data_IF_764004867923
#
_entry.id   IF_764004867923
#
_cell.length_a   1.000
_cell.length_b   1.000
_cell.length_c   1.000
_cell.angle_alpha   90.00
_cell.angle_beta   90.00
_cell.angle_gamma   90.00
#
_symmetry.space_group_name_H-M   'P 1'
#
loop_
_entity.id
_entity.type
_entity.pdbx_description
1 polymer ?
#
# COMPACT_ATOMS: atom_id res chain seq x y z
N UNK A 1 -19.18 -34.84 -5.32
CA UNK A 1 -18.53 -33.69 -5.67
C UNK A 1 -19.05 -32.63 -4.29
N UNK A 2 -17.80 -32.50 -3.59
CA UNK A 2 -17.68 -31.72 -2.28
C UNK A 2 -17.93 -30.21 -2.43
N UNK A 3 -18.53 -29.58 -2.40
CA UNK A 3 -19.15 -28.16 -2.86
C UNK A 3 -18.45 -27.61 -1.73
N UNK A 4 -17.44 -26.85 -1.99
CA UNK A 4 -16.74 -25.98 -0.72
C UNK A 4 -17.35 -24.53 -1.29
N UNK A 5 -18.41 -24.53 -0.15
CA UNK A 5 -19.47 -23.48 -0.35
C UNK A 5 -18.79 -22.69 1.04
N UNK A 6 -17.86 -21.77 0.45
CA UNK A 6 -17.04 -20.99 1.43
C UNK A 6 -17.60 -20.19 2.19
N UNK A 7 -17.65 -20.81 3.74
CA UNK A 7 -18.05 -20.63 4.83
C UNK A 7 -17.94 -19.33 4.84
N UNK A 8 -18.50 -17.78 4.48
CA UNK A 8 -18.62 -16.37 4.66
C UNK A 8 -18.34 -16.35 6.20
N UNK A 9 -17.88 -16.61 6.66
CA UNK A 9 -17.91 -15.98 8.52
C UNK A 9 -17.15 -14.80 7.78
N UNK A 10 -18.45 -13.42 8.29
CA UNK A 10 -18.51 -12.60 7.90
C UNK A 10 -17.69 -11.39 8.76
N UNK A 11 -16.15 -11.77 8.26
CA UNK A 11 -14.83 -11.44 9.23
C UNK A 11 -14.65 -11.63 10.72
N UNK A 12 -15.38 -12.37 11.53
CA UNK A 12 -15.58 -12.86 12.61
C UNK A 12 -14.24 -13.36 13.29
N UNK A 13 -13.80 -14.38 12.37
CA UNK A 13 -12.95 -15.51 12.40
C UNK A 13 -11.59 -15.79 11.58
N UNK A 14 -11.66 -14.67 10.51
CA UNK A 14 -10.66 -14.77 9.64
C UNK A 14 -9.38 -14.47 9.94
N UNK A 15 -8.38 -15.42 10.09
CA UNK A 15 -7.25 -14.99 10.40
C UNK A 15 -6.26 -14.72 9.15
N UNK A 16 -4.92 -14.20 9.47
CA UNK A 16 -4.13 -13.26 8.42
C UNK A 16 -4.01 -14.42 7.40
N UNK A 17 -3.46 -15.53 7.77
CA UNK A 17 -2.50 -16.40 6.67
C UNK A 17 -3.61 -17.26 5.81
N UNK A 18 -5.12 -17.05 6.86
CA UNK A 18 -6.03 -17.50 6.04
C UNK A 18 -6.66 -16.41 4.90
N UNK A 19 -6.88 -15.42 5.10
CA UNK A 19 -7.42 -14.20 4.22
C UNK A 19 -5.99 -14.20 3.03
N UNK A 20 -4.80 -13.91 3.36
CA UNK A 20 -3.48 -14.38 2.73
C UNK A 20 -3.53 -15.30 1.31
N UNK A 21 -4.05 -16.80 2.02
CA UNK A 21 -4.08 -18.00 0.52
C UNK A 21 -5.49 -17.95 0.18
N UNK A 22 -6.37 -17.25 0.83
CA UNK A 22 -7.65 -16.77 -0.04
C UNK A 22 -7.14 -15.71 -1.14
N UNK A 23 -6.75 -14.93 -1.16
CA UNK A 23 -6.12 -13.86 -2.11
C UNK A 23 -5.71 -14.68 -2.97
N UNK A 24 -4.06 -14.98 -2.64
CA UNK A 24 -3.91 -15.58 -3.50
C UNK A 24 -4.59 -16.64 -4.40
N UNK A 25 -5.71 -17.75 -4.17
CA UNK A 25 -6.22 -18.64 -4.28
C UNK A 25 -7.14 -17.66 -5.52
N UNK A 26 -7.68 -16.50 -5.28
CA UNK A 26 -8.35 -15.99 -5.92
C UNK A 26 -7.97 -14.99 -7.12
N UNK A 27 -6.22 -14.69 -7.20
CA UNK A 27 -5.75 -14.33 -7.99
C UNK A 27 -5.41 -15.57 -9.17
N UNK A 28 -5.08 -16.03 -8.94
CA UNK A 28 -4.83 -17.50 -9.75
C UNK A 28 -5.55 -18.37 -10.40
N UNK A 29 -7.53 -18.56 -9.60
CA UNK A 29 -8.55 -18.45 -10.29
C UNK A 29 -9.08 -17.52 -10.99
N UNK A 30 -8.44 -16.30 -11.17
CA UNK A 30 -8.81 -14.87 -11.56
C UNK A 30 -10.51 -14.45 -11.62
N UNK A 31 -10.64 -15.03 -9.88
CA UNK A 31 -11.75 -14.53 -9.66
C UNK A 31 -11.77 -13.08 -8.54
N UNK A 32 -12.18 -11.94 -9.52
CA UNK A 32 -12.12 -10.88 -8.79
C UNK A 32 -13.31 -10.57 -7.89
N UNK A 33 -14.69 -11.19 -7.56
CA UNK A 33 -15.89 -10.94 -6.80
C UNK A 33 -15.16 -11.60 -5.81
N UNK A 34 -14.49 -12.65 -5.60
CA UNK A 34 -13.77 -13.05 -4.63
C UNK A 34 -12.67 -12.12 -3.56
N UNK A 35 -11.77 -11.91 -4.64
CA UNK A 35 -10.42 -11.08 -4.34
C UNK A 35 -11.07 -9.60 -3.76
N UNK A 36 -12.08 -9.07 -4.15
CA UNK A 36 -12.93 -7.47 -4.00
C UNK A 36 -12.94 -7.98 -2.12
N UNK A 37 -13.89 -9.27 -2.13
CA UNK A 37 -14.32 -9.76 -0.79
C UNK A 37 -13.40 -9.53 -0.16
N UNK A 38 -12.13 -10.35 -0.18
CA UNK A 38 -10.63 -10.68 0.61
C UNK A 38 -10.33 -9.37 0.82
N UNK A 39 -9.99 -8.53 0.11
CA UNK A 39 -9.48 -7.04 0.13
C UNK A 39 -10.04 -6.71 1.14
N UNK A 40 -11.51 -6.13 1.21
CA UNK A 40 -12.55 -5.49 2.29
C UNK A 40 -11.67 -5.93 3.57
N UNK A 41 -12.01 -7.56 3.75
CA UNK A 41 -11.93 -7.99 5.04
C UNK A 41 -10.58 -7.65 5.05
N UNK A 42 -9.55 -7.72 4.60
CA UNK A 42 -8.37 -7.56 4.79
C UNK A 42 -7.86 -6.18 5.72
N UNK A 43 -8.59 -5.21 4.82
CA UNK A 43 -8.90 -3.57 5.18
C UNK A 43 -9.36 -3.62 6.75
N UNK A 44 -10.25 -4.53 7.12
CA UNK A 44 -10.87 -4.51 8.42
C UNK A 44 -10.24 -4.81 9.42
N UNK A 45 -9.71 -5.76 9.24
CA UNK A 45 -9.15 -6.91 10.07
C UNK A 45 -7.64 -6.83 10.11
N UNK A 46 -6.92 -6.48 9.26
CA UNK A 46 -5.54 -6.56 9.11
C UNK A 46 -4.75 -5.12 8.72
N UNK A 47 -4.89 -3.84 8.58
CA UNK A 47 -5.37 -2.67 7.79
C UNK A 47 -4.03 -2.04 7.14
N UNK A 48 -2.16 -2.87 8.05
CA UNK A 48 -1.65 -2.91 7.67
C UNK A 48 -0.73 -3.87 6.11
N UNK A 49 -1.73 -4.94 6.43
CA UNK A 49 -1.13 -5.74 5.78
C UNK A 49 -1.90 -5.70 4.19
N UNK A 50 -2.97 -5.49 4.41
CA UNK A 50 -3.77 -4.38 3.14
C UNK A 50 -3.06 -3.52 2.60
N UNK A 51 -2.60 -2.50 3.43
CA UNK A 51 -1.37 -1.09 3.02
C UNK A 51 -0.20 -1.85 2.35
N UNK A 52 0.08 -2.57 2.44
CA UNK A 52 1.28 -3.34 2.18
C UNK A 52 1.20 -4.30 0.86
N UNK A 53 -0.05 -4.70 0.46
CA UNK A 53 -0.20 -5.91 -0.58
C UNK A 53 -1.22 -4.98 -1.69
N UNK A 54 -2.08 -3.99 -1.18
CA UNK A 54 -3.55 -3.82 -2.41
C UNK A 54 -3.12 -2.42 -1.94
N UNK A 55 -2.90 -1.77 -0.97
CA UNK A 55 -3.06 -0.27 -1.29
C UNK A 55 -3.82 0.78 -0.31
N UNK A 56 -4.24 1.89 -0.33
CA UNK A 56 -4.49 3.24 0.48
C UNK A 56 -5.24 2.63 1.47
N UNK A 57 -5.79 2.86 2.47
CA UNK A 57 -6.90 2.91 3.18
C UNK A 57 -7.65 3.51 3.01
N UNK A 58 -7.61 5.22 3.19
CA UNK A 58 -8.18 6.12 2.79
C UNK A 58 -8.77 6.45 1.61
N UNK A 59 -10.33 6.73 1.42
CA UNK A 59 -10.36 7.41 -0.07
C UNK A 59 -9.87 8.53 -0.26
N UNK A 60 -8.76 8.90 -1.00
CA UNK A 60 -8.22 10.06 -1.83
C UNK A 60 -8.80 11.16 -2.17
N UNK A 61 -8.84 12.71 -2.39
CA UNK A 61 -9.39 13.22 -3.25
C UNK A 61 -8.19 13.26 -4.37
N UNK A 62 -8.66 13.09 -5.60
CA UNK A 62 -7.98 12.75 -6.93
C UNK A 62 -8.20 14.25 -7.98
N UNK A 63 -7.48 14.26 -8.44
CA UNK A 63 -6.92 15.50 -9.41
C UNK A 63 -6.34 15.08 -10.44
N UNK A 64 -6.42 14.34 -11.76
CA UNK A 64 -5.91 13.44 -12.44
C UNK A 64 -4.94 14.46 -13.29
N UNK A 65 -4.50 15.79 -12.80
CA UNK A 65 -3.60 16.35 -13.44
C UNK A 65 -1.94 16.47 -12.68
N UNK A 66 -2.42 15.55 -11.58
CA UNK A 66 -1.50 14.91 -10.64
C UNK A 66 -1.27 13.78 -10.59
N UNK A 67 0.21 13.41 -11.16
CA UNK A 67 0.96 12.09 -11.22
C UNK A 67 1.27 11.02 -9.72
N UNK A 68 0.76 11.88 -8.74
CA UNK A 68 1.00 11.07 -7.16
C UNK A 68 0.11 10.02 -6.91
N UNK A 69 0.51 9.39 -5.56
CA UNK A 69 -0.15 8.40 -5.14
C UNK A 69 -1.54 8.23 -5.18
N UNK A 70 -1.85 9.17 -5.19
CA UNK A 70 -3.81 9.75 -4.85
C UNK A 70 -4.03 9.23 -5.69
N UNK A 71 -3.80 9.35 -7.24
CA UNK A 71 -4.44 9.27 -8.39
C UNK A 71 -3.78 7.63 -8.98
N UNK A 72 -2.60 7.60 -8.45
CA UNK A 72 -2.26 5.91 -9.16
C UNK A 72 -1.21 5.13 -8.21
N UNK A 73 -2.31 4.96 -7.33
CA UNK A 73 -2.79 3.94 -5.83
C UNK A 73 -1.88 2.78 -5.87
N UNK A 74 -0.16 3.12 -5.16
CA UNK A 74 0.62 2.00 -4.84
C UNK A 74 0.47 1.78 -3.70
N UNK A 75 0.69 -0.31 -3.60
CA UNK A 75 1.14 -0.66 -2.03
C UNK A 75 2.21 -0.35 -1.63
N UNK A 76 2.61 -0.24 -0.39
CA UNK A 76 3.77 0.02 0.46
C UNK A 76 5.05 -0.46 -0.12
N UNK A 77 4.70 -1.43 -0.45
CA UNK A 77 5.94 -2.51 -1.18
C UNK A 77 6.15 -1.86 -2.33
N UNK A 78 5.56 -1.33 -3.63
CA UNK A 78 5.97 -0.78 -4.62
C UNK A 78 6.47 1.08 -4.67
N UNK A 79 5.86 1.29 -3.25
CA UNK A 79 6.69 2.63 -2.88
C UNK A 79 7.59 2.53 -2.10
N UNK A 80 8.03 1.17 -1.33
CA UNK A 80 9.01 1.06 -1.15
C UNK A 80 10.67 0.82 -1.90
N UNK A 81 10.08 -0.03 -3.44
CA UNK A 81 11.32 0.25 -4.72
C UNK A 81 11.09 1.28 -4.91
N UNK A 82 10.04 2.15 -4.84
CA UNK A 82 10.44 4.06 -5.58
C UNK A 82 11.40 4.08 -4.93
N UNK A 83 11.13 4.43 -3.87
CA UNK A 83 12.30 5.09 -2.46
C UNK A 83 13.51 4.48 -3.16
N UNK A 84 14.07 3.40 -2.79
CA UNK A 84 14.85 2.94 -3.04
C UNK A 84 15.69 3.22 -4.24
N UNK A 85 14.87 2.73 -5.49
CA UNK A 85 15.36 3.52 -6.63
C UNK A 85 15.59 4.35 -6.92
N UNK A 86 14.73 5.57 -6.33
CA UNK A 86 14.79 7.04 -6.33
C UNK A 86 14.18 7.56 -7.51
N UNK A 87 12.76 6.31 -7.66
CA UNK A 87 11.80 6.71 -8.49
C UNK A 87 10.56 7.44 -8.31
N UNK A 88 10.64 8.07 -6.67
CA UNK A 88 9.06 8.55 -6.07
C UNK A 88 8.75 9.77 -7.74
N UNK A 89 8.00 10.10 -7.77
CA UNK A 89 7.53 11.49 -8.76
C UNK A 89 7.35 12.46 -7.80
N UNK A 90 7.85 13.66 -8.35
CA UNK A 90 7.57 15.11 -7.83
C UNK A 90 6.51 14.88 -7.04
N UNK A 91 5.57 15.16 -8.00
CA UNK A 91 4.10 15.78 -7.60
C UNK A 91 3.70 14.09 -5.93
N UNK A 92 4.54 13.15 -6.03
CA UNK A 92 4.47 12.58 -4.63
C UNK A 92 4.59 12.87 -3.30
N UNK A 93 5.95 13.82 -3.84
CA UNK A 93 6.81 14.29 -3.07
C UNK A 93 5.98 15.99 -2.38
N UNK A 94 5.66 16.25 -3.03
CA UNK A 94 5.00 17.86 -2.87
C UNK A 94 3.59 17.84 -1.93
N UNK A 95 2.97 16.27 -2.23
CA UNK A 95 1.79 16.21 -1.66
C UNK A 95 1.86 15.17 -0.15
N UNK A 96 0.65 16.24 1.30
CA UNK A 96 1.47 16.06 1.51
C UNK A 96 0.44 14.24 1.88
N UNK A 97 -0.70 13.98 1.47
CA UNK A 97 -1.29 13.04 1.93
C UNK A 97 -0.10 11.91 1.48
N UNK A 98 0.29 12.17 0.30
CA UNK A 98 1.09 11.05 -0.38
C UNK A 98 2.05 10.82 0.92
N UNK A 99 2.92 11.63 1.56
CA UNK A 99 4.12 11.83 2.21
C UNK A 99 3.53 10.86 2.96
N UNK A 100 2.49 11.26 3.93
CA UNK A 100 1.82 11.01 5.11
C UNK A 100 1.90 9.78 5.42
N UNK A 101 0.73 8.96 4.31
CA UNK A 101 0.05 7.66 3.86
C UNK A 101 1.16 6.59 3.61
N UNK A 102 1.78 7.05 2.46
CA UNK A 102 2.31 5.96 1.41
C UNK A 102 3.87 6.28 2.47
N UNK A 103 4.97 7.58 2.31
CA UNK A 103 6.15 7.73 1.86
C UNK A 103 6.82 7.38 3.58
N UNK A 104 6.48 8.44 4.23
CA UNK A 104 6.71 8.42 5.95
C UNK A 104 6.57 7.46 6.43
N UNK A 105 5.33 6.30 6.35
CA UNK A 105 4.29 5.18 6.59
C UNK A 105 5.43 4.11 6.27
N UNK A 106 5.88 4.09 4.75
CA UNK A 106 6.52 3.07 4.21
C UNK A 106 8.38 2.68 4.80
N UNK A 107 8.74 4.16 5.28
CA UNK A 107 9.88 4.05 5.72
C UNK A 107 9.95 3.65 7.45
N UNK A 108 8.62 3.99 7.88
CA UNK A 108 8.94 3.06 9.42
C UNK A 108 8.38 1.83 9.22
N UNK A 109 7.75 1.61 8.71
CA UNK A 109 7.80 0.49 8.30
C UNK A 109 8.40 -0.28 7.89
N UNK A 110 8.99 -0.57 6.62
CA UNK A 110 10.24 -0.93 6.00
C UNK A 110 11.65 -0.84 6.61
N UNK A 111 11.59 0.66 6.65
CA UNK A 111 13.17 1.04 7.46
C UNK A 111 13.23 0.81 9.17
N UNK A 112 12.41 0.43 9.96
CA UNK A 112 12.99 0.32 11.28
C UNK A 112 12.56 -1.35 11.48
N UNK A 113 11.29 -2.09 10.66
CA UNK A 113 10.92 -3.09 11.14
C UNK A 113 11.94 -3.85 9.97
N UNK A 114 11.89 -3.67 9.18
CA UNK A 114 12.96 -4.59 7.85
C UNK A 114 14.45 -3.87 7.62
N UNK A 115 15.09 -2.71 8.01
CA UNK A 115 16.07 -2.43 7.77
C UNK A 115 16.39 -2.32 6.22
N UNK A 116 15.03 -2.02 5.55
CA UNK A 116 15.71 -2.27 4.08
C UNK A 116 16.07 -0.52 2.94
N UNK A 117 15.24 0.54 4.12
CA UNK A 117 15.80 1.56 3.92
C UNK A 117 16.68 2.40 4.87
N UNK A 118 17.73 2.66 4.48
CA UNK A 118 18.96 3.17 4.80
C UNK A 118 18.56 4.45 5.09
N UNK A 119 18.95 5.25 6.48
CA UNK A 119 19.08 6.68 6.56
C UNK A 119 19.08 6.91 5.76
N UNK A 120 20.78 7.29 4.87
CA UNK A 120 20.98 7.90 3.76
C UNK A 120 20.06 8.23 2.74
N UNK A 121 19.37 6.90 2.26
CA UNK A 121 17.84 7.03 1.12
C UNK A 121 16.85 7.79 1.62
N UNK A 122 16.51 7.83 2.77
CA UNK A 122 15.85 8.70 3.74
C UNK A 122 15.92 9.51 3.41
N UNK A 123 17.17 10.57 4.34
CA UNK A 123 17.80 11.43 4.39
C UNK A 123 17.26 12.42 2.94
N UNK A 124 17.93 11.41 1.65
CA UNK A 124 18.28 11.74 0.45
C UNK A 124 16.84 12.09 -0.14
N UNK A 125 15.91 11.51 0.57
CA UNK A 125 14.28 11.31 -0.43
C UNK A 125 13.63 13.18 0.55
N UNK A 126 14.18 13.04 1.79
CA UNK A 126 13.45 14.41 2.46
C UNK A 126 13.91 15.80 2.07
N UNK A 127 15.21 15.69 1.35
CA UNK A 127 16.17 16.62 0.75
C UNK A 127 15.61 16.90 -0.38
N UNK A 128 15.48 16.10 -1.29
CA UNK A 128 14.35 15.86 -2.46
C UNK A 128 12.89 16.53 -2.13
N UNK A 129 12.04 15.99 -1.55
CA UNK A 129 11.21 17.06 -0.84
C UNK A 129 11.41 18.50 -0.52
N UNK A 130 11.58 18.92 0.33
CA UNK A 130 12.18 19.99 0.82
C UNK A 130 12.40 20.91 -0.33
N UNK A 131 13.29 20.96 -1.10
CA UNK A 131 14.09 21.43 -2.56
C UNK A 131 12.61 21.91 -3.85
N UNK A 132 11.84 20.54 -3.95
CA UNK A 132 10.30 20.58 -5.00
C UNK A 132 9.32 21.07 -4.06
N UNK A 133 8.85 21.48 -2.66
CA UNK A 133 8.04 21.80 -2.11
C UNK A 133 7.77 23.12 -1.77
N UNK A 134 9.47 23.35 -1.50
CA UNK A 134 9.71 25.22 -0.88
C UNK A 134 10.40 25.89 -1.35
N UNK A 135 11.08 25.28 -2.13
CA UNK A 135 12.43 25.98 -2.75
C UNK A 135 11.63 26.04 -4.89
N UNK A 136 11.48 25.06 -5.06
CA UNK A 136 10.62 25.44 -6.67
C UNK A 136 9.30 25.69 -6.50
#
# INVERSE_FOLDING_TARGET
MSGIISRIHQGRYDTEKELLNLRTNAIDKKRTDVLDAVNQRLKKLHPKIYQRIVGPLEIRTRDEKYKCYCNNPSTLHEVYKDIVSNSVHHHSLTCDACWQEDLAKTWGYYGWASKLISQEVWDALCEKRANYKFVE
#
